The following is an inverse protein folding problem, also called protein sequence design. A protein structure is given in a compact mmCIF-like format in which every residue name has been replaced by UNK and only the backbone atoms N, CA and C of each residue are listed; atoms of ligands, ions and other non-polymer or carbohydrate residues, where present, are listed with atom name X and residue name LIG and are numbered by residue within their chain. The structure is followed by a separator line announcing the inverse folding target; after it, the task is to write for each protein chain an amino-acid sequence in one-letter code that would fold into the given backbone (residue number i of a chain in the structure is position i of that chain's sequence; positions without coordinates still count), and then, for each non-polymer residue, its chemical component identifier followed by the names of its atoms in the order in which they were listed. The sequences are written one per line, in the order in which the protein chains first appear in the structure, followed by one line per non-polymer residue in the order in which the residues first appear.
data_IF_276461017297
#
_entry.id   IF_276461017297
#
_cell.length_a   1.000
_cell.length_b   1.000
_cell.length_c   1.000
_cell.angle_alpha   90.00
_cell.angle_beta   90.00
_cell.angle_gamma   90.00
#
_symmetry.space_group_name_H-M   'P 1'
#
loop_
_entity.id
_entity.type
_entity.pdbx_description
1 polymer ?
#
# COMPACT_ATOMS: atom_id res chain seq x y z
N UNK A 1 10.93 -25.72 -31.71
CA UNK A 1 10.20 -25.70 -30.44
C UNK A 1 11.07 -24.86 -29.24
N UNK A 2 12.14 -25.51 -29.31
CA UNK A 2 13.14 -25.08 -28.23
C UNK A 2 13.71 -23.83 -28.51
N UNK A 3 13.60 -23.11 -29.72
CA UNK A 3 14.05 -21.51 -29.76
C UNK A 3 12.70 -20.53 -28.66
N UNK A 4 11.70 -20.97 -29.29
CA UNK A 4 10.20 -20.43 -28.48
C UNK A 4 10.52 -20.43 -27.14
N UNK A 5 11.09 -21.75 -26.18
CA UNK A 5 11.01 -21.91 -25.21
C UNK A 5 11.94 -21.10 -24.13
N UNK A 6 13.06 -20.62 -25.51
CA UNK A 6 14.46 -19.72 -24.56
C UNK A 6 13.57 -18.39 -25.04
N UNK A 7 13.17 -18.04 -26.13
CA UNK A 7 12.52 -16.93 -26.17
C UNK A 7 11.92 -16.34 -25.04
N UNK A 8 10.63 -17.38 -24.57
CA UNK A 8 9.84 -17.23 -23.62
C UNK A 8 10.40 -17.26 -22.19
N UNK A 9 11.12 -18.15 -21.95
CA UNK A 9 12.26 -17.81 -20.56
C UNK A 9 13.13 -16.16 -20.68
N UNK A 10 13.93 -15.52 -21.74
CA UNK A 10 14.16 -14.65 -21.81
C UNK A 10 13.11 -13.22 -21.17
N UNK A 11 11.76 -13.35 -21.90
CA UNK A 11 11.03 -12.36 -21.67
C UNK A 11 10.54 -12.98 -19.89
N UNK A 12 10.19 -13.81 -19.42
CA UNK A 12 9.75 -14.29 -18.34
C UNK A 12 11.10 -13.54 -16.99
N UNK A 13 11.87 -13.62 -16.96
CA UNK A 13 13.25 -13.21 -16.28
C UNK A 13 12.93 -11.90 -15.83
N UNK A 14 13.15 -11.19 -16.47
CA UNK A 14 13.14 -9.71 -16.55
C UNK A 14 11.59 -9.16 -15.90
N UNK A 15 10.37 -9.69 -16.75
CA UNK A 15 9.36 -9.19 -15.79
C UNK A 15 9.19 -10.10 -14.38
N UNK A 16 9.57 -11.07 -14.22
CA UNK A 16 10.04 -11.54 -12.75
C UNK A 16 11.01 -10.86 -11.72
N UNK A 17 11.80 -10.12 -12.52
CA UNK A 17 12.67 -9.48 -11.63
C UNK A 17 11.91 -7.93 -11.46
N UNK A 18 11.02 -7.47 -12.67
CA UNK A 18 11.07 -6.06 -12.09
C UNK A 18 9.63 -6.21 -10.69
N UNK A 19 8.76 -7.30 -11.04
CA UNK A 19 7.58 -7.82 -10.17
C UNK A 19 8.43 -8.22 -9.07
N UNK A 20 9.56 -8.51 -8.25
CA UNK A 20 10.39 -8.53 -6.95
C UNK A 20 10.88 -7.11 -6.68
N UNK A 21 11.04 -6.78 -7.85
CA UNK A 21 11.66 -4.93 -7.84
C UNK A 21 10.49 -4.32 -6.56
N UNK A 22 8.73 -4.40 -7.69
CA UNK A 22 7.92 -3.85 -7.55
C UNK A 22 7.16 -3.90 -6.43
N UNK A 23 6.94 -5.90 -5.60
CA UNK A 23 6.85 -6.25 -4.57
C UNK A 23 7.52 -5.42 -3.23
N UNK A 24 8.91 -5.34 -3.12
CA UNK A 24 9.82 -5.31 -2.63
C UNK A 24 9.47 -3.49 -2.14
N UNK A 25 9.30 -2.90 -3.32
CA UNK A 25 9.09 -1.28 -2.73
C UNK A 25 7.74 -1.02 -2.52
N UNK A 26 6.79 -1.73 -2.58
CA UNK A 26 5.43 -1.89 -2.16
C UNK A 26 5.65 -2.09 -0.42
N UNK A 27 6.59 -2.97 -0.28
CA UNK A 27 6.84 -3.85 0.70
C UNK A 27 6.99 -2.31 2.18
N UNK A 28 7.84 -1.96 1.54
CA UNK A 28 8.86 -1.12 2.10
C UNK A 28 7.79 0.24 2.47
N UNK A 29 7.61 0.43 1.25
CA UNK A 29 6.30 1.78 0.77
C UNK A 29 5.09 1.82 1.66
N UNK A 30 4.84 0.36 2.12
CA UNK A 30 3.60 0.19 3.15
C UNK A 30 4.13 0.18 4.65
N UNK A 31 5.17 -0.29 5.12
CA UNK A 31 5.78 -0.45 6.36
C UNK A 31 6.21 1.05 6.94
N UNK A 32 6.67 2.21 5.98
CA UNK A 32 7.40 3.76 6.20
C UNK A 32 5.54 4.15 6.24
N UNK A 33 4.57 4.00 5.40
CA UNK A 33 3.54 4.54 5.00
C UNK A 33 2.52 4.32 6.52
N UNK A 34 2.64 2.74 6.71
CA UNK A 34 1.77 2.39 7.86
C UNK A 34 2.43 2.96 9.20
N UNK A 35 3.57 3.54 9.71
CA UNK A 35 4.35 4.44 10.57
C UNK A 35 4.28 5.93 10.84
N UNK A 36 4.40 6.65 9.05
CA UNK A 36 3.85 7.83 8.82
C UNK A 36 2.74 7.82 9.32
N UNK A 37 1.46 7.11 8.71
CA UNK A 37 0.35 7.26 8.71
C UNK A 37 -0.16 6.88 10.20
N UNK A 38 0.36 6.09 11.05
CA UNK A 38 0.10 5.76 12.69
C UNK A 38 0.19 7.16 13.30
N UNK A 39 1.23 7.77 13.22
CA UNK A 39 1.54 9.34 13.73
C UNK A 39 0.30 10.05 13.01
N UNK A 40 -0.09 10.47 12.03
CA UNK A 40 -1.35 11.21 11.44
C UNK A 40 -2.29 11.14 12.16
N UNK A 41 -2.42 9.66 12.16
CA UNK A 41 -3.51 9.19 12.71
C UNK A 41 -3.83 9.45 14.56
N UNK A 42 -2.71 9.52 14.93
CA UNK A 42 -2.70 9.88 16.57
C UNK A 42 -2.87 11.23 16.47
N UNK A 43 -2.35 12.41 15.96
CA UNK A 43 -2.17 13.61 15.65
C UNK A 43 -3.69 13.89 15.90
N UNK A 44 -4.15 13.36 14.59
CA UNK A 44 -5.91 14.40 14.27
C UNK A 44 -6.79 13.50 15.04
N UNK A 45 -6.24 12.35 15.65
CA UNK A 45 -7.52 11.68 16.92
C UNK A 45 -7.02 12.49 18.39
N UNK A 46 -6.19 12.86 18.68
CA UNK A 46 -5.94 13.79 19.63
C UNK A 46 -6.52 15.14 20.01
N UNK A 47 -6.47 15.97 18.31
CA UNK A 47 -7.03 17.21 17.90
C UNK A 47 -8.44 16.79 17.77
N UNK A 48 -9.01 15.67 17.26
CA UNK A 48 -10.56 15.50 17.42
C UNK A 48 -10.66 15.28 18.55
N UNK A 49 -10.39 14.72 19.67
CA UNK A 49 -11.04 14.61 20.88
C UNK A 49 -11.28 15.78 21.71
N UNK A 50 -9.86 16.90 21.30
CA UNK A 50 -9.94 18.17 22.04
C UNK A 50 -11.14 18.91 21.04
N UNK A 51 -11.35 19.33 20.00
CA UNK A 51 -12.29 20.05 19.47
C UNK A 51 -13.70 19.14 19.69
N UNK A 52 -14.04 17.98 19.99
CA UNK A 52 -15.17 17.60 20.81
C UNK A 52 -15.43 18.27 21.82
N UNK A 53 -14.44 17.85 22.70
CA UNK A 53 -14.55 18.47 23.92
C UNK A 53 -15.61 20.26 24.29
N UNK A 54 -14.59 20.73 22.90
CA UNK A 54 -14.52 22.16 23.08
C UNK A 54 -16.52 22.47 22.22
N UNK A 55 -16.89 21.15 21.80
CA UNK A 55 -17.94 21.67 21.07
C UNK A 55 -18.03 21.87 19.79
N UNK A 56 -16.70 22.14 19.10
CA UNK A 56 -16.76 22.23 17.75
C UNK A 56 -16.42 21.36 16.42
N UNK A 57 -17.78 20.49 16.71
CA UNK A 57 -18.10 19.38 15.51
C UNK A 57 -17.30 19.48 14.31
N UNK A 58 -17.81 20.84 13.59
CA UNK A 58 -16.75 20.76 12.04
C UNK A 58 -15.36 20.28 12.12
N UNK A 59 -14.63 20.50 12.71
CA UNK A 59 -13.60 20.25 13.33
C UNK A 59 -13.10 19.06 13.75
N UNK A 60 -13.77 18.49 14.99
CA UNK A 60 -13.83 17.29 14.66
C UNK A 60 -14.21 15.94 13.34
N UNK A 61 -15.40 17.04 12.94
CA UNK A 61 -15.38 15.59 11.47
C UNK A 61 -14.33 16.26 10.60
N UNK A 62 -13.83 17.06 10.29
CA UNK A 62 -12.37 17.10 9.36
C UNK A 62 -11.36 16.24 9.77
N UNK A 63 -10.99 16.24 10.76
CA UNK A 63 -9.99 15.14 11.56
C UNK A 63 -10.57 13.98 11.61
N UNK A 64 -11.67 13.64 11.57
CA UNK A 64 -12.53 12.30 11.16
C UNK A 64 -11.67 11.79 9.96
N UNK A 65 -12.11 12.96 8.53
CA UNK A 65 -12.00 12.61 7.73
C UNK A 65 -10.60 12.17 6.87
N UNK A 66 -9.98 13.03 7.24
CA UNK A 66 -8.62 12.80 7.25
C UNK A 66 -7.65 11.54 7.88
N UNK A 67 -8.03 10.82 9.05
CA UNK A 67 -7.88 9.89 9.36
C UNK A 67 -8.12 8.45 8.89
N UNK A 68 -9.85 9.24 7.78
CA UNK A 68 -10.42 7.76 6.96
C UNK A 68 -9.62 7.54 5.85
N UNK A 69 -9.41 8.73 5.21
CA UNK A 69 -8.35 8.65 3.71
C UNK A 69 -6.83 8.20 4.01
N UNK A 70 -6.12 8.53 4.75
CA UNK A 70 -4.78 7.54 5.41
C UNK A 70 -5.28 6.22 5.80
N UNK A 71 -6.07 5.87 6.50
CA UNK A 71 -6.35 4.09 6.33
C UNK A 71 -6.67 3.53 4.70
N UNK A 72 -7.56 4.51 4.01
CA UNK A 72 -8.04 3.94 2.57
C UNK A 72 -6.22 4.06 2.04
N UNK A 73 -6.22 5.10 1.86
CA UNK A 73 -4.63 5.02 0.95
C UNK A 73 -3.38 3.63 1.57
N UNK A 74 -3.45 3.49 3.03
CA UNK A 74 -2.67 2.27 3.31
C UNK A 74 -3.84 0.64 2.99
N UNK A 75 -4.95 0.71 2.89
CA UNK A 75 -5.53 -0.54 2.59
C UNK A 75 -5.23 -0.93 0.95
N UNK A 76 -5.27 0.62 0.43
CA UNK A 76 -4.99 0.66 -1.09
C UNK A 76 -3.96 0.19 -1.19
N UNK A 77 -2.98 0.48 -0.13
CA UNK A 77 -1.38 0.24 -0.81
C UNK A 77 -1.28 -1.88 -0.49
N UNK A 78 -1.85 -1.99 0.90
CA UNK A 78 -1.51 -3.22 0.75
C UNK A 78 -1.86 -4.29 0.06
N UNK A 79 -3.58 -3.60 -0.72
CA UNK A 79 -4.20 -4.87 -1.69
C UNK A 79 -2.97 -4.87 -2.65
N UNK A 80 -2.85 -3.83 -3.09
CA UNK A 80 -1.53 -3.69 -4.64
C UNK A 80 -0.64 -4.27 -4.66
N UNK A 81 0.13 -4.36 -2.74
CA UNK A 81 1.05 -5.42 -2.77
C UNK A 81 0.47 -6.92 -2.99
N UNK A 82 -0.73 -7.11 -2.02
CA UNK A 82 -1.10 -8.60 -2.56
C UNK A 82 -1.23 -8.81 -3.93
N UNK A 83 -1.53 -8.30 -4.86
CA UNK A 83 -2.01 -8.72 -6.06
C UNK A 83 -0.58 -8.29 -6.70
N UNK A 84 0.64 -7.73 -6.79
CA UNK A 84 1.95 -7.69 -7.24
C UNK A 84 2.42 -9.34 -6.83
N UNK A 85 1.99 -9.39 -5.36
CA UNK A 85 3.02 -11.33 -5.17
C UNK A 85 2.12 -12.13 -5.89
N UNK A 86 0.40 -12.20 -5.85
CA UNK A 86 -0.21 -13.01 -6.63
C UNK A 86 0.29 -13.09 -8.05
N UNK A 87 0.41 -11.74 -9.01
CA UNK A 87 0.97 -11.89 -10.37
C UNK A 87 2.07 -12.92 -10.20
N UNK A 88 3.38 -11.90 -9.41
CA UNK A 88 4.73 -13.02 -9.52
C UNK A 88 4.52 -14.55 -9.02
N UNK A 89 3.60 -15.02 -8.26
CA UNK A 89 3.90 -16.34 -7.93
C UNK A 89 3.08 -17.12 -8.99
N UNK A 90 1.74 -16.31 -10.04
CA UNK A 90 1.21 -17.12 -10.80
C UNK A 90 2.13 -17.26 -12.13
N UNK A 91 3.32 -15.98 -12.54
CA UNK A 91 3.91 -16.45 -13.64
C UNK A 91 5.09 -17.01 -13.00
N UNK A 92 5.54 -17.30 -11.85
CA UNK A 92 6.42 -18.45 -11.31
C UNK A 92 5.69 -20.01 -11.77
N UNK A 93 4.63 -19.86 -11.75
CA UNK A 93 4.23 -21.34 -12.14
C UNK A 93 3.81 -21.63 -13.31
N UNK A 94 3.99 -20.66 -14.54
CA UNK A 94 4.22 -20.99 -16.00
C UNK A 94 5.13 -20.66 -16.46
#
# INVERSE_FOLDING_TARGET
MFIFRVFLKLILVPVMALLTIGSLLAKVSIEVGARVGAVIINIFLVIGIINLIGHDIPLAAISGVIIVVVLGILFFAANLQLICDSLRDNLRRI
#
